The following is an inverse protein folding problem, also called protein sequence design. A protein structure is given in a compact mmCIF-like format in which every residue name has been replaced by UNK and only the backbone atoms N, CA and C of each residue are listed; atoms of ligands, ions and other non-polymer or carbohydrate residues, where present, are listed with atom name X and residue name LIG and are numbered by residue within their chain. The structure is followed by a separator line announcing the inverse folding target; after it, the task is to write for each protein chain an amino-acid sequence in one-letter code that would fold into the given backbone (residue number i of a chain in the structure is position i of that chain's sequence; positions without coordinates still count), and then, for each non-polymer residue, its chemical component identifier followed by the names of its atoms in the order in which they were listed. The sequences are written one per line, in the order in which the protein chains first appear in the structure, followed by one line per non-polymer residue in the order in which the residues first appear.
data_IF_735616861136
#
_entry.id   IF_735616861136
#
_cell.length_a   1.000
_cell.length_b   1.000
_cell.length_c   1.000
_cell.angle_alpha   90.00
_cell.angle_beta   90.00
_cell.angle_gamma   90.00
#
_symmetry.space_group_name_H-M   'P 1'
#
loop_
_entity.id
_entity.type
_entity.pdbx_description
1 polymer ?
#
# COMPACT_ATOMS: atom_id res chain seq x y z
N UNK A 1 16.31 49.39 -39.58
CA UNK A 1 15.78 48.09 -40.41
C UNK A 1 14.63 47.14 -40.08
N UNK A 2 13.58 47.55 -40.41
CA UNK A 2 12.10 47.22 -39.91
C UNK A 2 11.92 45.71 -40.45
N UNK A 3 11.28 45.06 -39.81
CA UNK A 3 10.35 43.73 -40.26
C UNK A 3 9.86 43.02 -39.35
N UNK A 4 8.47 43.52 -39.38
CA UNK A 4 7.42 43.52 -37.88
C UNK A 4 6.86 41.52 -38.44
N UNK A 5 7.21 40.33 -37.48
CA UNK A 5 6.48 39.03 -38.27
C UNK A 5 4.94 39.52 -38.11
N UNK A 6 4.11 39.26 -39.07
CA UNK A 6 2.29 39.14 -39.05
C UNK A 6 2.06 38.23 -37.93
N UNK A 7 1.53 38.33 -37.14
CA UNK A 7 -0.05 37.39 -36.88
C UNK A 7 -0.57 37.50 -37.99
N UNK A 8 -1.55 36.21 -38.17
CA UNK A 8 -2.59 36.56 -38.72
C UNK A 8 -2.83 34.94 -39.29
N UNK A 9 -4.02 33.81 -38.36
CA UNK A 9 -5.42 33.11 -39.09
C UNK A 9 -5.76 32.65 -38.23
N UNK A 10 -6.61 33.32 -37.54
CA UNK A 10 -7.87 32.83 -36.55
C UNK A 10 -8.92 33.32 -37.30
N UNK A 11 -9.66 31.94 -38.23
CA UNK A 11 -10.33 32.20 -39.01
C UNK A 11 -11.38 32.11 -38.00
N UNK A 12 -12.45 33.39 -38.49
CA UNK A 12 -13.79 33.56 -37.78
C UNK A 12 -14.59 33.40 -38.32
N UNK A 13 -15.69 32.08 -38.84
CA UNK A 13 -16.48 31.38 -38.93
C UNK A 13 -16.89 30.39 -38.18
N UNK A 14 -17.70 30.56 -37.12
CA UNK A 14 -19.07 30.12 -36.78
C UNK A 14 -19.53 30.71 -35.34
N UNK A 15 -19.47 31.71 -34.97
CA UNK A 15 -20.57 32.58 -34.19
C UNK A 15 -20.84 33.61 -34.66
N UNK A 16 -22.70 33.22 -35.18
CA UNK A 16 -23.51 34.15 -34.81
C UNK A 16 -24.73 33.31 -34.76
N UNK A 17 -25.97 33.05 -34.52
CA UNK A 17 -27.35 32.95 -33.62
C UNK A 17 -26.86 32.14 -32.80
N UNK A 18 -27.52 32.51 -31.17
CA UNK A 18 -28.77 33.79 -31.00
C UNK A 18 -28.20 33.94 -29.73
N UNK A 19 -28.42 35.53 -29.63
CA UNK A 19 -28.82 36.17 -28.89
C UNK A 19 -29.98 36.66 -28.22
N UNK A 20 -30.48 36.30 -27.20
CA UNK A 20 -31.50 37.11 -26.45
C UNK A 20 -32.16 36.86 -25.17
N UNK A 21 -31.95 37.11 -24.04
CA UNK A 21 -32.79 37.53 -22.40
C UNK A 21 -33.47 37.08 -22.01
N UNK A 22 -33.84 36.88 -20.60
CA UNK A 22 -33.03 38.29 -19.98
C UNK A 22 -33.43 37.38 -18.36
N UNK A 23 -32.29 38.00 -17.28
CA UNK A 23 -32.69 38.13 -16.20
C UNK A 23 -32.93 37.09 -14.78
N UNK A 24 -32.21 37.03 -13.90
CA UNK A 24 -32.69 36.75 -12.82
C UNK A 24 -31.74 36.04 -11.89
N UNK A 25 -31.16 36.11 -10.66
CA UNK A 25 -30.47 36.40 -9.55
C UNK A 25 -30.64 34.71 -9.22
N UNK A 26 -29.66 33.91 -8.81
CA UNK A 26 -29.09 33.54 -7.78
C UNK A 26 -27.95 32.52 -8.26
N UNK A 27 -27.15 32.93 -7.08
CA UNK A 27 -25.96 32.08 -6.02
C UNK A 27 -26.59 30.65 -6.38
N UNK A 28 -25.26 29.85 -6.41
CA UNK A 28 -25.32 28.41 -6.28
C UNK A 28 -25.76 27.81 -7.76
N UNK A 29 -24.63 27.12 -8.59
CA UNK A 29 -24.48 26.21 -9.17
C UNK A 29 -23.26 26.01 -9.45
N UNK A 30 -22.35 25.12 -8.41
CA UNK A 30 -21.29 24.51 -8.56
C UNK A 30 -20.93 22.81 -7.64
N UNK A 31 -22.37 22.13 -9.00
CA UNK A 31 -22.72 20.75 -8.88
C UNK A 31 -24.13 20.24 -9.33
N UNK A 32 -24.05 20.67 -10.52
CA UNK A 32 -25.32 20.22 -11.57
C UNK A 32 -24.48 19.87 -13.11
N UNK A 33 -24.17 18.86 -13.73
CA UNK A 33 -24.91 17.71 -13.73
C UNK A 33 -24.67 16.74 -15.04
N UNK A 34 -23.69 15.90 -14.83
CA UNK A 34 -23.21 14.74 -15.39
C UNK A 34 -23.61 13.42 -15.61
N UNK A 35 -24.65 13.40 -14.98
CA UNK A 35 -25.05 12.06 -14.42
C UNK A 35 -26.20 12.13 -14.57
N UNK A 36 -26.80 12.64 -15.62
CA UNK A 36 -28.40 12.45 -16.46
C UNK A 36 -28.47 10.89 -16.73
N UNK A 37 -29.45 10.53 -15.65
CA UNK A 37 -30.01 8.65 -16.20
C UNK A 37 -30.54 8.68 -17.48
N UNK A 38 -29.28 8.11 -18.16
CA UNK A 38 -29.95 7.62 -19.92
C UNK A 38 -31.07 7.00 -19.86
N UNK A 39 -32.33 7.32 -20.35
CA UNK A 39 -33.40 6.65 -20.65
C UNK A 39 -33.75 6.10 -21.97
N UNK A 40 -33.54 4.90 -21.76
CA UNK A 40 -33.44 3.98 -22.61
C UNK A 40 -35.00 3.44 -23.01
N UNK A 41 -35.79 4.18 -24.10
CA UNK A 41 -37.05 3.64 -24.69
C UNK A 41 -37.30 2.36 -25.09
N UNK A 42 -35.91 1.85 -25.83
CA UNK A 42 -36.21 1.17 -27.40
C UNK A 42 -36.44 -0.51 -27.31
N UNK A 43 -35.32 -1.11 -25.76
CA UNK A 43 -35.09 -2.51 -25.90
C UNK A 43 -36.38 -3.06 -24.70
N UNK A 44 -36.80 -3.83 -24.95
CA UNK A 44 -38.06 -4.51 -24.20
C UNK A 44 -36.77 -4.96 -23.26
N UNK A 45 -37.08 -5.65 -22.23
CA UNK A 45 -36.62 -6.60 -21.20
C UNK A 45 -37.28 -7.77 -21.44
N UNK A 46 -37.36 -8.24 -22.57
CA UNK A 46 -37.09 -9.97 -22.76
C UNK A 46 -35.85 -10.46 -21.91
N UNK A 47 -35.96 -11.75 -21.93
CA UNK A 47 -35.04 -12.52 -20.84
C UNK A 47 -34.34 -12.60 -22.22
N UNK A 48 -33.59 -12.07 -22.67
CA UNK A 48 -31.81 -12.34 -23.50
C UNK A 48 -31.20 -12.97 -22.47
N UNK A 49 -31.51 -14.27 -22.92
CA UNK A 49 -30.14 -15.26 -22.21
C UNK A 49 -28.34 -15.05 -22.66
N UNK A 50 -28.24 -13.99 -23.61
CA UNK A 50 -27.14 -13.83 -24.70
C UNK A 50 -26.62 -12.41 -24.69
N UNK A 51 -25.66 -11.92 -24.73
CA UNK A 51 -25.24 -10.73 -24.71
C UNK A 51 -25.35 -10.45 -26.17
N UNK A 52 -26.25 -8.78 -26.37
CA UNK A 52 -26.23 -8.76 -27.80
C UNK A 52 -25.47 -7.52 -28.10
N UNK A 53 -24.31 -7.96 -28.48
CA UNK A 53 -23.19 -6.89 -29.36
C UNK A 53 -23.30 -5.97 -30.24
N UNK A 54 -23.92 -5.75 -30.97
CA UNK A 54 -24.83 -4.93 -31.15
C UNK A 54 -26.03 -4.00 -30.84
N UNK A 55 -26.19 -4.69 -29.90
CA UNK A 55 -27.75 -3.89 -29.12
C UNK A 55 -27.28 -2.34 -28.83
N UNK A 56 -28.08 -1.62 -28.72
CA UNK A 56 -28.32 -0.05 -28.22
C UNK A 56 -27.74 0.13 -26.97
N UNK A 57 -28.01 -0.65 -25.73
CA UNK A 57 -27.60 -0.63 -24.67
C UNK A 57 -26.21 -1.82 -24.71
N UNK A 58 -25.80 -2.57 -25.20
CA UNK A 58 -24.06 -2.86 -25.12
C UNK A 58 -23.18 -1.69 -25.74
N UNK A 59 -23.77 -0.72 -26.79
CA UNK A 59 -23.57 0.12 -27.06
C UNK A 59 -22.88 1.53 -26.02
N UNK A 60 -23.81 1.89 -25.71
CA UNK A 60 -23.78 2.63 -24.66
C UNK A 60 -23.44 2.71 -23.43
N UNK A 61 -23.38 1.11 -22.79
CA UNK A 61 -23.21 0.62 -21.45
C UNK A 61 -21.04 0.32 -22.16
N UNK A 62 -20.90 -0.07 -23.03
CA UNK A 62 -19.19 0.21 -23.50
C UNK A 62 -18.93 1.31 -23.38
N UNK A 63 -19.50 2.54 -24.55
CA UNK A 63 -19.52 4.23 -24.43
C UNK A 63 -19.10 4.87 -23.14
N UNK A 64 -20.44 4.68 -22.36
CA UNK A 64 -20.31 4.99 -21.20
C UNK A 64 -18.44 4.27 -20.02
N UNK A 65 -18.64 2.76 -20.05
CA UNK A 65 -17.31 2.64 -19.64
C UNK A 65 -15.88 3.16 -20.44
N UNK A 66 -16.09 3.47 -21.62
CA UNK A 66 -14.64 3.83 -22.58
C UNK A 66 -14.39 5.11 -21.80
N UNK A 67 -15.52 6.37 -21.62
CA UNK A 67 -15.80 7.78 -21.18
C UNK A 67 -14.78 8.13 -20.21
N UNK A 68 -14.56 7.17 -19.16
CA UNK A 68 -13.88 7.77 -17.82
C UNK A 68 -12.64 6.70 -17.87
N UNK A 69 -11.61 7.00 -17.73
CA UNK A 69 -10.54 5.89 -17.50
C UNK A 69 -10.82 5.29 -16.02
N UNK A 70 -11.42 6.02 -14.75
CA UNK A 70 -11.87 5.31 -13.70
C UNK A 70 -12.97 4.20 -14.04
N UNK A 71 -13.28 4.37 -15.04
CA UNK A 71 -14.63 3.10 -15.36
C UNK A 71 -13.94 2.09 -15.56
N UNK A 72 -12.76 1.93 -16.47
CA UNK A 72 -12.06 1.21 -17.34
C UNK A 72 -11.38 0.38 -16.51
N UNK A 73 -10.37 0.98 -15.73
CA UNK A 73 -9.40 0.54 -14.46
C UNK A 73 -10.68 -0.56 -13.14
N UNK A 74 -11.59 0.14 -13.02
CA UNK A 74 -13.11 -0.41 -12.33
C UNK A 74 -13.01 -1.84 -12.79
N UNK A 75 -13.68 -1.79 -14.31
CA UNK A 75 -13.87 -3.09 -15.07
C UNK A 75 -12.56 -4.08 -15.48
N UNK A 76 -11.03 -3.43 -15.28
CA UNK A 76 -10.09 -4.15 -15.58
C UNK A 76 -9.95 -4.58 -14.07
N UNK A 77 -10.02 -4.26 -13.06
CA UNK A 77 -10.21 -5.06 -11.75
C UNK A 77 -10.39 -6.43 -11.14
N UNK A 78 -11.92 -6.34 -12.26
CA UNK A 78 -13.03 -7.40 -11.98
C UNK A 78 -12.66 -8.51 -12.69
N UNK A 79 -11.73 -8.07 -13.82
CA UNK A 79 -10.79 -9.41 -14.52
C UNK A 79 -9.98 -10.33 -13.22
N UNK A 80 -10.25 -11.63 -13.70
CA UNK A 80 -9.61 -12.97 -13.14
C UNK A 80 -8.24 -12.58 -14.38
N UNK A 81 -7.45 -12.55 -13.62
CA UNK A 81 -5.91 -12.68 -14.48
C UNK A 81 -5.60 -14.24 -15.02
N UNK A 82 -6.72 -14.60 -15.82
CA UNK A 82 -5.83 -15.57 -16.84
C UNK A 82 -4.39 -15.53 -17.54
N UNK A 83 -4.14 -14.41 -17.17
CA UNK A 83 -2.25 -14.34 -17.83
C UNK A 83 -1.47 -15.20 -16.54
N UNK A 84 -1.64 -15.39 -15.75
CA UNK A 84 -1.32 -16.71 -14.49
C UNK A 84 -1.28 -17.99 -15.40
N UNK A 85 -1.94 -18.11 -16.16
CA UNK A 85 -2.60 -19.88 -16.31
C UNK A 85 -1.64 -20.10 -17.18
N UNK A 86 -0.93 -19.21 -18.37
CA UNK A 86 -0.02 -19.50 -19.75
C UNK A 86 0.92 -19.48 -19.30
N UNK A 87 1.45 -19.08 -17.95
CA UNK A 87 2.91 -18.83 -18.05
C UNK A 87 3.02 -20.65 -18.15
N UNK A 88 4.06 -21.05 -19.20
CA UNK A 88 4.69 -22.54 -19.53
C UNK A 88 4.73 -23.40 -18.07
N UNK A 89 4.06 -24.90 -18.42
CA UNK A 89 3.76 -25.63 -17.99
C UNK A 89 5.25 -25.90 -16.60
N UNK A 90 6.23 -25.40 -16.89
CA UNK A 90 7.35 -25.81 -16.18
C UNK A 90 6.81 -24.80 -14.70
N UNK A 91 6.34 -23.90 -14.07
CA UNK A 91 5.82 -22.83 -13.45
C UNK A 91 4.75 -23.37 -12.41
N UNK A 92 4.15 -24.76 -12.69
CA UNK A 92 3.29 -24.95 -12.23
C UNK A 92 3.18 -25.62 -10.78
N UNK A 93 4.72 -26.42 -11.08
CA UNK A 93 4.89 -27.01 -9.27
C UNK A 93 5.17 -26.25 -8.47
N UNK A 94 5.18 -25.20 -8.25
CA UNK A 94 5.55 -24.58 -7.15
C UNK A 94 4.60 -22.69 -6.94
N UNK A 95 3.36 -22.88 -7.43
CA UNK A 95 2.88 -21.71 -7.10
C UNK A 95 1.83 -22.43 -6.03
N UNK A 96 2.32 -22.32 -4.57
CA UNK A 96 1.89 -21.79 -3.83
C UNK A 96 1.12 -20.19 -3.14
N UNK A 97 0.89 -19.56 -4.41
CA UNK A 97 0.14 -18.25 -3.96
C UNK A 97 -0.47 -18.59 -2.50
N UNK A 98 0.00 -17.38 -1.13
CA UNK A 98 -0.53 -17.71 -0.34
C UNK A 98 -2.10 -17.47 0.01
N UNK A 99 -2.82 -18.43 0.39
CA UNK A 99 -4.21 -18.49 0.56
C UNK A 99 -4.71 -16.72 1.08
N UNK A 100 -3.83 -16.24 1.70
CA UNK A 100 -4.18 -14.88 2.18
C UNK A 100 -4.13 -13.67 1.04
N UNK A 101 -3.50 -13.82 0.36
CA UNK A 101 -3.08 -12.93 -0.68
C UNK A 101 -4.23 -13.37 -1.91
N UNK A 102 -4.63 -14.65 -1.60
CA UNK A 102 -6.36 -14.59 -2.75
C UNK A 102 -6.90 -14.61 -2.42
N UNK A 103 -7.17 -14.21 -1.06
CA UNK A 103 -8.65 -13.77 -0.25
C UNK A 103 -8.78 -12.35 -0.32
N UNK A 104 -7.52 -11.62 0.05
CA UNK A 104 -7.52 -10.26 -0.28
C UNK A 104 -7.85 -9.83 -1.40
N UNK A 105 -6.93 -10.69 -2.60
CA UNK A 105 -7.46 -10.18 -3.97
C UNK A 105 -9.28 -10.76 -4.69
N UNK A 106 -9.60 -11.63 -3.62
CA UNK A 106 -10.73 -11.86 -4.53
C UNK A 106 -11.56 -10.68 -3.84
N UNK A 107 -11.63 -10.31 -2.34
CA UNK A 107 -12.45 -8.94 -1.54
C UNK A 107 -12.02 -7.71 -2.37
N UNK A 108 -10.90 -7.58 -2.74
CA UNK A 108 -10.64 -6.73 -3.92
C UNK A 108 -11.61 -6.53 -5.20
N UNK A 109 -11.65 -7.63 -5.80
CA UNK A 109 -12.38 -8.03 -7.00
C UNK A 109 -13.87 -8.09 -6.64
N UNK A 110 -14.56 -8.64 -5.74
CA UNK A 110 -15.99 -8.34 -4.88
C UNK A 110 -16.53 -7.03 -4.96
N UNK A 111 -15.49 -6.69 -4.18
CA UNK A 111 -15.80 -5.08 -4.07
C UNK A 111 -15.68 -3.73 -5.65
N UNK A 112 -14.71 -4.40 -5.83
CA UNK A 112 -14.93 -3.65 -7.46
C UNK A 112 -15.92 -3.73 -8.11
N UNK A 113 -16.45 -5.01 -8.42
CA UNK A 113 -17.43 -5.86 -8.91
C UNK A 113 -18.91 -4.85 -8.77
N UNK A 114 -19.16 -4.79 -7.06
CA UNK A 114 -19.92 -3.86 -6.59
C UNK A 114 -20.02 -2.41 -6.94
N UNK A 115 -18.96 -1.86 -6.89
CA UNK A 115 -18.75 -0.61 -7.09
C UNK A 115 -19.25 -0.23 -8.81
N UNK A 116 -18.95 -1.20 -9.72
CA UNK A 116 -19.24 -1.11 -10.98
C UNK A 116 -20.82 -1.11 -11.38
N UNK A 117 -20.84 -2.13 -10.48
CA UNK A 117 -22.76 -2.42 -10.83
C UNK A 117 -23.22 -1.23 -10.28
N UNK A 118 -23.08 -0.94 -9.29
CA UNK A 118 -23.98 0.33 -8.27
C UNK A 118 -23.80 1.88 -9.28
N UNK A 119 -22.63 1.81 -10.34
CA UNK A 119 -22.02 3.38 -11.20
C UNK A 119 -23.04 2.64 -12.12
N UNK A 120 -22.88 1.63 -12.60
CA UNK A 120 -24.11 1.19 -14.02
C UNK A 120 -25.42 1.29 -13.46
N UNK A 121 -26.15 0.67 -12.54
CA UNK A 121 -27.33 1.03 -12.28
C UNK A 121 -27.78 2.31 -11.58
N UNK A 122 -27.06 3.47 -11.46
CA UNK A 122 -27.54 4.65 -11.79
C UNK A 122 -27.52 5.47 -12.40
N UNK A 123 -26.67 5.33 -13.28
CA UNK A 123 -26.97 5.46 -15.40
C UNK A 123 -27.81 5.02 -15.65
N UNK A 124 -28.16 3.55 -15.25
CA UNK A 124 -29.63 2.68 -16.45
C UNK A 124 -30.36 2.22 -14.93
N UNK A 125 -31.39 2.84 -14.67
CA UNK A 125 -31.50 2.37 -13.38
C UNK A 125 -33.20 2.00 -13.98
N UNK A 126 -33.68 1.86 -15.18
CA UNK A 126 -34.48 1.25 -15.72
C UNK A 126 -34.45 -0.48 -16.01
N UNK A 127 -33.06 -0.73 -16.30
CA UNK A 127 -32.58 -1.95 -16.88
C UNK A 127 -32.64 -3.18 -15.60
N UNK A 128 -33.46 -3.99 -15.65
CA UNK A 128 -33.04 -5.08 -14.59
C UNK A 128 -31.47 -5.88 -14.24
N UNK A 129 -31.75 -5.96 -12.97
CA UNK A 129 -30.15 -5.97 -12.31
C UNK A 129 -29.15 -7.21 -13.05
N UNK A 130 -30.38 -8.17 -13.61
CA UNK A 130 -29.77 -9.60 -13.90
C UNK A 130 -29.02 -9.33 -16.02
N UNK A 131 -29.61 -8.20 -16.50
CA UNK A 131 -29.30 -7.84 -17.74
C UNK A 131 -27.83 -7.11 -17.79
N UNK A 132 -28.17 -6.40 -16.65
CA UNK A 132 -26.91 -5.42 -16.26
C UNK A 132 -25.56 -6.54 -15.58
N UNK A 133 -25.74 -7.42 -15.31
CA UNK A 133 -24.53 -8.83 -14.94
C UNK A 133 -24.42 -8.81 -15.76
N UNK A 134 -25.14 -9.70 -16.82
CA UNK A 134 -24.96 -10.23 -17.66
C UNK A 134 -24.15 -9.60 -18.92
N UNK A 135 -24.71 -8.38 -19.06
CA UNK A 135 -23.52 -7.20 -20.17
C UNK A 135 -22.26 -6.64 -19.50
N UNK A 136 -22.20 -6.72 -17.92
CA UNK A 136 -20.69 -6.14 -17.34
C UNK A 136 -19.85 -7.60 -17.34
N UNK A 137 -20.49 -8.71 -17.39
CA UNK A 137 -19.60 -9.93 -17.74
C UNK A 137 -18.68 -9.88 -18.76
N UNK A 138 -19.25 -9.57 -19.86
CA UNK A 138 -18.91 -9.70 -20.96
C UNK A 138 -17.89 -8.28 -20.83
N UNK A 139 -18.12 -7.24 -20.79
CA UNK A 139 -17.53 -5.95 -20.87
C UNK A 139 -16.13 -5.91 -19.93
N UNK A 140 -16.03 -7.08 -18.63
CA UNK A 140 -15.31 -7.38 -17.98
C UNK A 140 -13.97 -8.41 -18.47
N UNK A 141 -14.79 -9.38 -19.68
CA UNK A 141 -14.01 -10.18 -20.44
C UNK A 141 -13.45 -9.40 -21.30
N UNK A 142 -14.10 -8.28 -21.75
CA UNK A 142 -13.86 -7.66 -23.03
C UNK A 142 -13.37 -6.14 -22.79
N UNK A 143 -12.96 -5.24 -21.94
CA UNK A 143 -12.86 -4.51 -22.02
C UNK A 143 -12.25 -3.11 -22.51
N UNK A 144 -13.35 -1.96 -22.69
CA UNK A 144 -12.75 -0.97 -23.27
C UNK A 144 -10.75 -0.19 -23.79
N UNK A 145 -10.28 -0.69 -24.48
CA UNK A 145 -9.08 -0.60 -25.00
C UNK A 145 -8.73 1.15 -24.29
N UNK A 146 -8.06 1.38 -23.15
CA UNK A 146 -7.55 2.78 -23.01
C UNK A 146 -7.56 3.93 -24.07
N UNK A 147 -8.48 4.79 -24.59
CA UNK A 147 -8.41 5.44 -25.60
C UNK A 147 -7.55 6.87 -24.95
N UNK A 148 -6.68 7.23 -24.89
CA UNK A 148 -6.21 8.43 -24.68
C UNK A 148 -5.51 9.10 -25.11
N UNK A 149 -5.13 10.24 -26.16
CA UNK A 149 -4.48 10.55 -26.46
C UNK A 149 -3.04 11.39 -26.35
N UNK A 150 -2.59 11.13 -24.83
CA UNK A 150 -2.01 11.45 -24.59
C UNK A 150 -0.71 9.84 -24.51
N UNK A 151 -1.35 8.91 -24.43
CA UNK A 151 -1.02 7.37 -23.84
C UNK A 151 -0.51 6.87 -25.12
N UNK A 152 -1.03 7.29 -26.43
CA UNK A 152 -0.54 7.53 -27.96
C UNK A 152 -0.04 8.29 -28.21
N UNK A 153 1.01 9.73 -27.63
CA UNK A 153 2.24 10.38 -28.20
C UNK A 153 3.36 10.14 -27.17
N UNK A 154 2.67 9.95 -25.79
CA UNK A 154 3.83 10.30 -24.99
C UNK A 154 4.08 8.89 -24.13
N UNK A 155 2.97 8.41 -23.65
CA UNK A 155 3.64 7.23 -23.18
C UNK A 155 3.98 5.52 -24.24
N UNK A 156 4.08 5.86 -24.79
CA UNK A 156 4.80 4.84 -25.94
C UNK A 156 5.50 4.20 -25.06
N UNK A 157 5.68 2.92 -26.04
CA UNK A 157 6.95 1.65 -25.12
C UNK A 157 7.19 1.15 -26.12
N UNK A 158 8.80 0.92 -25.71
CA UNK A 158 9.63 -0.01 -27.01
C UNK A 158 8.91 -1.43 -26.82
N UNK A 159 10.03 -2.75 -27.62
CA UNK A 159 9.31 -3.98 -27.48
C UNK A 159 10.06 -4.60 -26.22
N UNK A 160 10.68 -3.89 -25.47
CA UNK A 160 11.27 -4.06 -24.03
C UNK A 160 10.04 -3.76 -22.88
N UNK A 161 8.84 -3.34 -23.55
CA UNK A 161 8.23 -2.93 -22.41
C UNK A 161 8.41 -1.55 -21.59
N UNK A 162 9.38 -0.85 -21.87
CA UNK A 162 9.52 0.46 -21.67
C UNK A 162 10.03 1.73 -22.35
N UNK A 163 9.54 2.79 -21.18
CA UNK A 163 8.84 4.09 -21.89
C UNK A 163 10.02 5.12 -22.51
N UNK A 164 9.94 4.94 -23.82
CA UNK A 164 10.48 5.63 -24.69
C UNK A 164 11.30 7.10 -24.64
N UNK A 165 9.72 7.85 -23.76
CA UNK A 165 9.86 9.37 -23.77
C UNK A 165 10.22 9.21 -22.13
N UNK A 166 10.80 8.19 -21.43
CA UNK A 166 10.78 8.82 -20.05
C UNK A 166 11.39 9.81 -19.30
N UNK A 167 12.40 10.34 -20.05
CA UNK A 167 12.94 11.88 -19.73
C UNK A 167 12.11 12.89 -19.69
N UNK A 168 10.72 12.73 -20.64
CA UNK A 168 10.80 13.81 -21.14
C UNK A 168 9.26 13.71 -20.10
N UNK A 169 8.67 12.29 -20.10
CA UNK A 169 7.49 12.17 -19.12
C UNK A 169 7.98 12.87 -17.40
N UNK A 170 9.39 12.29 -17.37
CA UNK A 170 9.77 12.86 -15.68
C UNK A 170 10.02 13.82 -15.55
N UNK A 171 10.46 14.90 -16.43
CA UNK A 171 10.70 16.20 -16.62
C UNK A 171 8.96 16.88 -16.51
N UNK A 172 8.02 16.70 -17.21
CA UNK A 172 6.88 16.77 -17.09
C UNK A 172 6.23 16.87 -15.84
N UNK A 173 6.12 15.49 -15.12
CA UNK A 173 5.90 15.50 -13.71
C UNK A 173 6.57 16.18 -12.81
N UNK A 174 7.70 16.66 -13.02
CA UNK A 174 8.37 17.35 -11.88
C UNK A 174 7.91 18.71 -11.66
N UNK A 175 6.93 19.37 -12.36
CA UNK A 175 6.05 20.15 -12.50
C UNK A 175 4.68 20.13 -12.34
N UNK A 176 4.26 18.72 -11.85
CA UNK A 176 3.18 18.73 -11.29
C UNK A 176 2.52 18.50 -9.95
N UNK A 177 1.96 19.32 -9.03
CA UNK A 177 1.92 19.02 -7.76
C UNK A 177 1.09 17.65 -7.39
N UNK A 178 1.39 17.65 -5.54
CA UNK A 178 1.27 16.03 -5.50
C UNK A 178 -0.24 15.63 -5.66
N UNK A 179 -1.43 16.55 -5.39
CA UNK A 179 -2.65 16.16 -5.78
C UNK A 179 -2.78 15.48 -7.20
N UNK A 180 -2.27 16.95 -7.84
CA UNK A 180 -2.79 16.57 -9.63
C UNK A 180 -1.85 15.07 -9.68
N UNK A 181 -0.41 14.78 -8.76
CA UNK A 181 -0.10 13.31 -9.51
C UNK A 181 -0.90 12.02 -8.42
N UNK A 182 -1.85 12.45 -7.56
CA UNK A 182 -2.42 11.29 -7.27
C UNK A 182 -3.79 11.08 -8.12
N UNK A 183 -4.43 12.06 -8.42
CA UNK A 183 -5.41 11.92 -9.79
C UNK A 183 -5.09 11.42 -10.59
N UNK A 184 -3.68 11.58 -11.14
CA UNK A 184 -3.43 11.08 -12.14
C UNK A 184 -3.67 9.55 -12.62
N UNK A 185 -2.79 9.18 -10.82
CA UNK A 185 -2.71 7.44 -11.09
C UNK A 185 -4.05 6.77 -10.76
N UNK A 186 -5.14 7.52 -10.69
CA UNK A 186 -6.37 6.98 -9.88
C UNK A 186 -6.96 7.16 -11.88
N UNK A 187 -6.68 8.35 -12.63
CA UNK A 187 -7.09 7.87 -14.03
C UNK A 187 -6.95 6.65 -14.80
N UNK A 188 -5.48 5.95 -14.77
CA UNK A 188 -5.47 4.86 -15.89
C UNK A 188 -4.25 3.88 -15.27
N UNK A 189 -4.44 2.36 -15.52
CA UNK A 189 -3.45 1.94 -15.13
C UNK A 189 -2.30 2.10 -15.65
N UNK A 190 -1.82 2.46 -17.32
CA UNK A 190 -0.98 2.95 -17.56
C UNK A 190 -0.13 4.83 -16.95
N UNK A 191 -1.11 5.49 -16.52
CA UNK A 191 -1.29 7.04 -15.66
C UNK A 191 -0.53 6.92 -14.73
N UNK A 192 -0.92 5.39 -13.54
CA UNK A 192 -0.45 4.71 -12.64
C UNK A 192 0.87 4.51 -12.88
N UNK A 193 1.33 3.81 -13.91
CA UNK A 193 2.61 3.31 -13.77
C UNK A 193 3.50 4.14 -14.14
N UNK A 194 3.30 5.28 -15.32
CA UNK A 194 3.95 6.53 -15.65
C UNK A 194 4.39 6.97 -14.14
N UNK A 195 3.20 7.66 -13.08
CA UNK A 195 3.63 7.99 -12.25
C UNK A 195 4.60 7.18 -11.07
N UNK A 196 4.45 5.85 -11.03
CA UNK A 196 5.43 4.94 -10.12
C UNK A 196 6.82 5.20 -10.69
N UNK A 197 6.93 5.20 -12.18
CA UNK A 197 8.13 5.01 -12.87
C UNK A 197 8.48 6.65 -12.14
N UNK A 198 7.85 7.55 -12.41
CA UNK A 198 8.44 8.71 -11.77
C UNK A 198 9.16 9.14 -10.74
N UNK A 199 8.02 8.41 -9.40
CA UNK A 199 8.90 8.31 -7.86
C UNK A 199 10.05 7.31 -8.01
N UNK A 200 9.87 6.41 -8.68
CA UNK A 200 11.39 5.34 -8.87
C UNK A 200 12.45 6.09 -9.14
N UNK A 201 11.79 7.15 -10.25
CA UNK A 201 13.25 7.75 -10.80
C UNK A 201 14.01 8.73 -9.61
N UNK A 202 13.06 9.09 -8.59
CA UNK A 202 13.25 10.34 -7.53
C UNK A 202 14.20 9.42 -6.91
N UNK A 203 13.38 8.25 -6.38
CA UNK A 203 14.08 7.38 -5.66
C UNK A 203 14.96 6.64 -5.77
N UNK A 204 15.88 6.73 -7.13
CA UNK A 204 17.12 6.15 -7.67
C UNK A 204 18.33 7.38 -7.13
N UNK A 205 17.98 8.98 -7.12
CA UNK A 205 19.33 9.79 -7.49
C UNK A 205 18.58 10.34 -5.77
N UNK A 206 18.06 9.66 -4.80
CA UNK A 206 18.12 9.92 -3.49
C UNK A 206 19.35 9.44 -2.36
N UNK A 207 20.10 10.19 -1.80
CA UNK A 207 21.26 10.16 -0.82
C UNK A 207 21.51 8.75 0.52
N UNK A 208 20.26 8.02 0.21
CA UNK A 208 20.53 6.89 1.25
C UNK A 208 21.69 5.96 0.47
N UNK A 209 21.92 5.87 -0.72
CA UNK A 209 22.69 5.46 -1.32
C UNK A 209 24.27 5.52 -1.49
N UNK A 210 24.54 6.73 -0.80
CA UNK A 210 25.60 7.20 -0.69
C UNK A 210 26.63 6.85 0.43
N UNK A 211 26.02 6.47 0.95
CA UNK A 211 26.64 5.86 2.56
C UNK A 211 27.62 4.63 2.51
N UNK A 212 28.24 4.15 2.74
CA UNK A 212 29.02 2.84 2.39
C UNK A 212 28.33 1.52 2.94
N UNK A 213 28.02 0.71 2.08
CA UNK A 213 26.87 0.06 2.02
C UNK A 213 27.53 -2.14 1.57
N UNK A 214 28.22 -2.31 3.00
CA UNK A 214 28.99 -3.35 3.43
C UNK A 214 27.90 -4.97 3.05
N UNK A 215 26.55 -4.49 3.57
CA UNK A 215 25.69 -5.12 3.92
C UNK A 215 24.37 -5.24 4.01
N UNK A 216 23.30 -5.78 3.77
CA UNK A 216 21.75 -5.36 3.04
C UNK A 216 21.20 -4.65 4.40
N UNK A 217 21.43 -5.02 5.66
CA UNK A 217 21.16 -3.84 6.83
C UNK A 217 21.67 -2.81 6.80
N UNK A 218 22.80 -2.59 6.39
CA UNK A 218 22.96 -1.03 5.92
C UNK A 218 22.26 -0.53 5.20
N UNK A 219 22.37 -0.86 4.45
CA UNK A 219 21.16 0.18 2.94
C UNK A 219 20.05 0.16 3.80
N UNK A 220 19.51 -0.98 4.43
CA UNK A 220 18.46 -0.37 5.22
C UNK A 220 18.08 0.94 5.80
N UNK A 221 19.44 0.23 6.90
CA UNK A 221 19.45 1.53 8.24
C UNK A 221 19.58 3.19 7.14
N UNK A 222 20.15 2.79 6.43
CA UNK A 222 20.21 4.05 5.35
C UNK A 222 19.17 4.66 5.31
N UNK A 223 17.78 4.30 4.40
CA UNK A 223 16.69 3.99 4.05
C UNK A 223 16.24 4.52 4.94
N UNK A 224 15.88 3.94 6.58
CA UNK A 224 15.41 4.43 7.57
C UNK A 224 15.83 5.70 8.16
N UNK A 225 17.32 6.10 8.28
CA UNK A 225 17.69 6.87 8.58
C UNK A 225 17.69 8.39 7.80
N UNK A 226 17.31 8.22 6.28
CA UNK A 226 16.76 8.66 5.30
C UNK A 226 15.52 9.67 5.51
N UNK A 227 14.34 8.61 5.73
CA UNK A 227 12.50 9.09 5.78
C UNK A 227 12.86 9.38 7.50
N UNK A 228 12.93 8.83 8.54
CA UNK A 228 12.87 9.04 9.67
C UNK A 228 13.49 9.84 10.74
N UNK A 229 14.71 10.44 10.31
CA UNK A 229 15.89 11.14 10.66
C UNK A 229 16.51 12.44 9.72
N UNK A 230 16.40 11.94 8.33
CA UNK A 230 17.45 13.15 7.75
C UNK A 230 16.61 14.00 7.13
N UNK A 231 15.16 13.51 6.31
CA UNK A 231 14.36 14.43 5.87
C UNK A 231 12.81 14.36 6.24
N UNK A 232 12.53 13.58 7.44
CA UNK A 232 11.34 13.23 8.42
C UNK A 232 11.47 13.02 9.92
N UNK A 233 10.86 13.65 10.70
CA UNK A 233 11.12 13.76 11.90
C UNK A 233 9.88 12.98 12.35
N UNK A 234 9.38 11.85 13.48
CA UNK A 234 8.01 11.46 13.51
C UNK A 234 7.96 12.11 14.91
N UNK A 235 6.54 12.95 14.96
CA UNK A 235 5.80 13.21 16.05
C UNK A 235 4.50 12.02 16.89
N UNK A 236 4.87 12.45 18.07
CA UNK A 236 3.57 11.54 19.00
C UNK A 236 2.41 11.80 18.79
N UNK A 237 1.32 10.99 18.53
CA UNK A 237 0.06 11.32 18.07
C UNK A 237 -0.45 12.24 19.39
N UNK A 238 -1.46 13.03 19.50
CA UNK A 238 -2.48 13.36 19.98
C UNK A 238 -3.13 12.80 20.37
N UNK A 239 -2.60 11.92 22.14
CA UNK A 239 -3.71 11.47 22.64
C UNK A 239 -5.33 12.45 23.29
N UNK A 240 -5.39 13.89 22.98
CA UNK A 240 -6.61 14.31 23.40
C UNK A 240 -7.56 14.19 22.44
N UNK A 241 -7.71 13.90 21.14
CA UNK A 241 -8.51 13.52 20.12
C UNK A 241 -8.60 12.05 19.90
N UNK A 242 -7.30 11.53 20.49
CA UNK A 242 -7.60 10.03 20.23
C UNK A 242 -8.74 9.44 21.40
N UNK A 243 -9.76 8.67 20.22
CA UNK A 243 -10.74 8.02 20.89
C UNK A 243 -10.44 7.46 22.33
N UNK A 244 -9.88 6.38 22.00
CA UNK A 244 -9.60 5.22 22.77
C UNK A 244 -9.11 5.78 24.14
N UNK A 245 -8.22 6.92 24.31
CA UNK A 245 -7.19 7.80 25.49
C UNK A 245 -8.31 8.51 26.31
N UNK A 246 -9.24 9.50 24.93
CA UNK A 246 -10.19 10.51 25.25
C UNK A 246 -11.02 9.74 26.72
N UNK A 247 -11.61 8.61 25.99
CA UNK A 247 -12.76 7.88 26.71
C UNK A 247 -12.24 8.04 28.38
N UNK A 248 -10.73 7.69 28.56
CA UNK A 248 -10.07 6.93 30.05
C UNK A 248 -9.90 8.20 30.28
N UNK A 249 -9.45 9.23 29.50
CA UNK A 249 -9.45 10.92 30.22
C UNK A 249 -10.91 11.18 31.25
N UNK A 250 -12.04 11.22 30.34
CA UNK A 250 -13.19 11.65 30.94
C UNK A 250 -13.78 10.76 31.96
N UNK A 251 -13.26 9.50 32.20
CA UNK A 251 -13.57 8.78 33.64
C UNK A 251 -12.60 9.12 34.46
N UNK A 252 -11.60 9.95 34.50
CA UNK A 252 -10.55 9.96 35.12
C UNK A 252 -11.44 11.59 35.60
N UNK A 253 -11.72 12.28 35.14
CA UNK A 253 -11.87 13.70 35.35
C UNK A 253 -12.47 14.24 36.82
N UNK A 254 -13.71 13.15 37.24
CA UNK A 254 -13.90 13.36 38.39
C UNK A 254 -13.08 13.27 39.79
N UNK A 255 -11.75 12.65 39.74
CA UNK A 255 -11.02 12.54 40.62
C UNK A 255 -9.72 13.24 40.26
N UNK A 256 -8.94 13.75 39.04
CA UNK A 256 -8.27 14.68 38.89
C UNK A 256 -8.19 15.37 37.75
N UNK A 257 -7.15 16.78 37.93
CA UNK A 257 -7.28 17.41 36.88
C UNK A 257 -6.19 17.49 35.92
N UNK A 258 -6.73 17.54 34.54
CA UNK A 258 -6.21 17.14 33.53
C UNK A 258 -5.02 18.16 32.89
N UNK A 259 -3.77 18.09 33.27
CA UNK A 259 -2.81 19.08 33.00
C UNK A 259 -1.86 19.01 31.62
N UNK A 260 -1.36 19.56 30.75
CA UNK A 260 -0.66 19.30 29.48
C UNK A 260 1.30 18.67 30.20
N UNK A 261 1.50 19.63 31.35
CA UNK A 261 2.53 19.00 32.14
C UNK A 261 2.66 17.97 32.56
N UNK A 262 1.14 17.09 33.01
CA UNK A 262 1.32 15.97 33.15
C UNK A 262 1.53 14.94 32.01
N UNK A 263 1.39 15.65 30.75
CA UNK A 263 1.46 14.42 30.00
C UNK A 263 2.68 14.49 28.78
N UNK A 264 3.33 13.27 29.04
CA UNK A 264 4.90 12.87 28.57
C UNK A 264 4.42 11.65 27.33
N UNK A 265 4.83 12.30 25.72
CA UNK A 265 4.58 11.56 24.49
C UNK A 265 5.64 11.47 24.17
N UNK A 266 6.39 10.38 23.57
CA UNK A 266 7.45 10.24 22.24
C UNK A 266 7.37 9.15 21.85
N UNK A 267 8.17 9.60 20.56
CA UNK A 267 8.03 8.22 19.50
C UNK A 267 9.25 7.87 19.16
N UNK A 268 9.77 6.46 19.09
CA UNK A 268 10.95 6.37 18.91
C UNK A 268 10.76 5.08 17.56
N UNK A 269 11.95 5.24 16.92
CA UNK A 269 12.40 4.38 15.80
C UNK A 269 13.68 3.56 15.89
N UNK A 270 13.21 1.88 15.51
CA UNK A 270 14.24 0.74 15.96
C UNK A 270 14.13 0.13 14.58
N UNK A 271 15.60 -0.81 14.77
CA UNK A 271 15.25 -1.72 13.77
C UNK A 271 15.03 -2.98 14.17
N UNK A 272 14.47 -3.10 15.77
CA UNK A 272 14.52 -4.44 16.26
C UNK A 272 13.67 -5.13 16.50
N UNK A 273 13.13 -6.22 16.67
CA UNK A 273 12.05 -7.31 16.88
C UNK A 273 11.17 -6.80 18.32
N UNK A 274 10.08 -6.38 18.85
CA UNK A 274 9.00 -6.14 19.84
C UNK A 274 8.08 -7.20 19.87
N UNK A 275 8.02 -8.20 20.78
CA UNK A 275 6.55 -9.25 20.64
C UNK A 275 5.75 -8.23 21.21
N UNK A 276 4.79 -8.58 21.30
CA UNK A 276 3.21 -8.57 22.23
C UNK A 276 3.93 -8.41 24.02
N UNK A 277 4.43 -9.20 24.45
CA UNK A 277 4.77 -9.37 25.49
C UNK A 277 6.49 -8.58 26.49
N UNK A 278 6.78 -8.10 25.22
CA UNK A 278 7.96 -6.83 25.34
C UNK A 278 6.68 -5.93 25.33
N UNK A 279 5.96 -5.53 24.65
CA UNK A 279 5.10 -4.25 24.60
C UNK A 279 4.25 -3.29 25.64
N UNK A 280 3.80 -4.84 26.44
CA UNK A 280 3.38 -4.54 27.70
C UNK A 280 4.32 -3.89 29.07
N UNK A 281 5.18 -4.89 28.42
CA UNK A 281 6.13 -4.93 29.79
C UNK A 281 7.50 -3.44 29.38
N UNK A 282 6.72 -2.83 28.07
CA UNK A 282 7.94 -1.72 28.05
C UNK A 282 8.20 -0.37 28.95
N UNK A 283 8.53 -0.26 30.03
CA UNK A 283 8.51 0.74 31.45
C UNK A 283 9.23 2.02 30.88
N UNK A 284 10.55 1.45 29.97
CA UNK A 284 11.59 2.46 29.50
C UNK A 284 11.25 3.78 28.60
N UNK A 285 11.96 4.80 28.42
CA UNK A 285 11.97 6.21 27.78
C UNK A 285 12.23 5.49 26.45
N UNK A 286 13.28 4.44 26.47
CA UNK A 286 14.09 4.54 25.19
C UNK A 286 13.58 2.58 24.83
N UNK A 287 13.05 2.40 24.04
CA UNK A 287 12.49 1.04 24.02
C UNK A 287 13.61 0.43 23.61
N UNK A 288 14.04 -0.95 24.35
CA UNK A 288 15.08 -1.65 23.66
C UNK A 288 14.47 -3.28 23.93
N UNK A 289 15.29 -4.35 23.26
CA UNK A 289 14.39 -5.50 23.60
C UNK A 289 14.78 -6.24 25.18
N UNK A 290 15.62 -6.00 25.26
CA UNK A 290 16.78 -6.63 26.21
C UNK A 290 16.56 -5.30 27.60
N UNK A 291 15.76 -4.07 27.53
CA UNK A 291 14.95 -3.39 28.62
C UNK A 291 14.02 -3.71 29.26
N UNK A 292 12.96 -4.25 28.59
CA UNK A 292 11.61 -4.82 28.53
C UNK A 292 12.32 -5.97 30.00
N UNK A 293 11.17 -5.55 30.68
CA UNK A 293 11.25 -6.30 32.46
C UNK A 293 9.50 -7.30 32.30
N UNK A 294 9.57 -8.42 32.05
CA UNK A 294 7.57 -8.79 32.53
C UNK A 294 7.21 -8.87 33.53
N UNK A 295 8.38 -8.19 34.44
CA UNK A 295 7.82 -8.02 36.32
C UNK A 295 6.94 -6.88 36.14
N UNK A 296 7.67 -6.05 35.24
CA UNK A 296 6.89 -4.42 35.10
C UNK A 296 5.65 -4.40 34.60
N UNK A 297 5.22 -5.19 33.97
CA UNK A 297 3.71 -4.88 33.37
C UNK A 297 2.94 -3.90 34.33
N UNK A 298 2.17 -3.45 33.52
CA UNK A 298 1.05 -2.31 34.77
C UNK A 298 -0.17 -3.36 35.00
N UNK A 299 -0.63 -3.27 36.34
CA UNK A 299 -1.76 -4.35 36.63
C UNK A 299 -2.69 -2.80 37.03
N UNK A 300 -3.76 -2.51 35.76
CA UNK A 300 -4.51 -1.27 35.42
C UNK A 300 -6.08 -2.07 35.91
N UNK A 301 -7.22 -1.07 35.87
CA UNK A 301 -8.47 -1.65 36.30
C UNK A 301 -8.92 -1.70 35.22
N UNK A 302 -8.33 -0.99 33.87
CA UNK A 302 -8.55 -1.68 32.22
C UNK A 302 -7.35 -1.68 31.60
N UNK A 303 -7.43 -2.75 30.83
CA UNK A 303 -6.09 -3.24 30.04
C UNK A 303 -6.59 -3.75 28.81
N UNK A 304 -6.48 -2.78 27.74
CA UNK A 304 -6.48 -2.99 26.53
C UNK A 304 -4.88 -3.71 25.87
N UNK A 305 -4.80 -5.10 25.15
CA UNK A 305 -3.92 -5.34 24.57
C UNK A 305 -4.36 -6.12 22.93
N UNK A 306 -4.62 -5.05 22.03
CA UNK A 306 -4.92 -5.21 20.83
C UNK A 306 -3.25 -5.65 19.74
N UNK A 307 -3.83 -6.90 19.21
CA UNK A 307 -2.89 -6.23 17.76
C UNK A 307 -3.47 -7.34 16.70
N UNK A 308 -3.20 -6.21 15.53
CA UNK A 308 -3.89 -6.92 14.62
C UNK A 308 -2.40 -6.40 13.32
N UNK A 309 -2.76 -7.34 11.95
CA UNK A 309 -2.43 -7.34 11.09
C UNK A 309 -2.92 -6.37 10.32
N UNK A 310 -2.05 -5.48 9.62
CA UNK A 310 -2.48 -4.14 9.03
C UNK A 310 -1.54 -4.28 7.69
N UNK A 311 -2.37 -3.34 6.16
CA UNK A 311 -1.96 -3.41 5.25
C UNK A 311 -0.70 -2.25 4.96
N UNK A 312 0.07 -2.47 3.70
CA UNK A 312 1.14 -1.82 3.76
C UNK A 312 0.74 -0.10 3.39
N UNK A 313 -0.60 -0.08 3.45
CA UNK A 313 -1.71 1.13 3.36
C UNK A 313 -1.50 1.98 5.09
N UNK A 314 -2.35 1.00 5.58
CA UNK A 314 -2.29 1.31 6.72
C UNK A 314 -0.76 1.86 7.38
N UNK A 315 0.30 1.06 7.17
CA UNK A 315 1.55 1.75 7.54
C UNK A 315 2.11 2.82 7.15
N UNK A 316 1.71 3.01 5.78
CA UNK A 316 2.24 4.54 5.59
C UNK A 316 1.19 5.32 6.07
N UNK A 317 0.57 5.27 6.39
CA UNK A 317 -0.89 6.10 6.41
C UNK A 317 -0.23 6.57 8.20
N UNK A 318 -0.34 5.68 8.97
CA UNK A 318 0.45 6.01 10.34
C UNK A 318 1.79 6.41 10.19
N UNK A 319 2.37 5.97 9.35
CA UNK A 319 3.69 7.31 9.02
C UNK A 319 3.42 8.49 8.69
N UNK A 320 1.90 8.54 8.28
CA UNK A 320 1.81 10.37 7.55
C UNK A 320 1.62 10.63 8.72
N UNK A 321 0.19 10.28 9.40
CA UNK A 321 -0.01 10.73 10.54
C UNK A 321 0.74 11.35 11.38
N UNK A 322 1.97 11.03 11.61
CA UNK A 322 3.09 11.50 12.33
C UNK A 322 3.95 12.22 11.72
N UNK A 323 4.49 12.74 10.82
CA UNK A 323 5.12 12.96 9.68
C UNK A 323 5.18 14.65 9.82
N UNK A 324 6.39 14.88 10.31
CA UNK A 324 6.85 16.51 10.66
C UNK A 324 8.57 16.21 9.56
N UNK A 325 8.13 17.08 8.41
CA UNK A 325 9.33 17.19 7.16
C UNK A 325 10.41 18.14 7.90
N UNK A 326 11.73 17.49 7.46
CA UNK A 326 12.66 18.26 7.93
C UNK A 326 12.99 19.56 6.71
N UNK A 327 13.09 20.78 7.47
CA UNK A 327 13.98 21.47 6.35
C UNK A 327 15.72 21.55 5.90
N UNK A 328 15.97 20.62 5.12
CA UNK A 328 17.43 20.31 4.89
C UNK A 328 17.43 20.57 3.13
N UNK A 329 17.93 22.15 3.21
CA UNK A 329 18.27 21.87 1.50
C UNK A 329 19.30 21.38 0.79
N UNK A 330 20.20 20.35 1.81
CA UNK A 330 21.24 19.82 1.19
C UNK A 330 20.48 18.22 0.82
N UNK A 331 19.83 17.85 1.88
CA UNK A 331 18.76 16.84 1.49
C UNK A 331 17.89 16.97 0.33
N UNK A 332 17.15 17.46 0.41
CA UNK A 332 15.96 18.08 -0.42
C UNK A 332 16.52 18.38 -1.90
N UNK A 333 18.27 18.79 -2.32
CA UNK A 333 18.40 19.63 -3.48
C UNK A 333 17.82 19.07 -4.86
N UNK A 334 17.56 17.82 -4.94
CA UNK A 334 16.81 17.50 -6.23
C UNK A 334 15.25 18.07 -6.11
N UNK A 335 15.08 17.88 -5.00
CA UNK A 335 13.28 18.09 -5.24
C UNK A 335 12.82 18.99 -3.99
N UNK A 336 13.32 20.19 -3.62
CA UNK A 336 12.94 20.85 -2.55
C UNK A 336 12.01 21.64 -2.59
N UNK A 337 11.45 21.90 -3.49
CA UNK A 337 10.32 22.94 -4.18
C UNK A 337 9.21 21.71 -3.54
N UNK A 338 9.07 20.23 -3.65
CA UNK A 338 7.99 19.61 -3.39
C UNK A 338 8.18 18.94 -1.59
N UNK A 339 9.62 19.61 -1.00
CA UNK A 339 9.31 19.10 0.62
C UNK A 339 7.55 19.07 0.98
N UNK A 340 7.22 18.11 1.47
CA UNK A 340 6.25 18.17 1.85
C UNK A 340 5.77 16.88 2.25
N UNK A 341 4.95 17.17 3.55
CA UNK A 341 4.35 15.30 4.13
C UNK A 341 4.18 14.42 3.18
N UNK A 342 3.08 15.01 2.36
CA UNK A 342 2.70 14.40 1.00
C UNK A 342 3.57 13.69 0.48
N UNK A 343 4.68 14.05 -0.79
CA UNK A 343 5.37 13.53 -1.03
C UNK A 343 6.44 12.55 -0.30
N UNK A 344 7.06 13.16 0.38
CA UNK A 344 7.63 12.21 1.48
C UNK A 344 7.00 10.95 1.96
N UNK A 345 5.91 11.09 2.53
CA UNK A 345 4.79 9.65 2.25
C UNK A 345 4.55 8.82 0.76
N UNK A 346 4.54 9.41 -0.19
CA UNK A 346 4.79 8.76 -1.65
C UNK A 346 5.93 8.34 -1.96
N UNK A 347 7.09 8.36 -1.54
CA UNK A 347 8.19 8.15 -2.21
C UNK A 347 8.62 6.80 -1.03
N UNK A 348 8.28 7.15 0.21
CA UNK A 348 8.34 5.70 1.09
C UNK A 348 7.30 4.41 0.69
N UNK A 349 5.87 4.99 0.01
CA UNK A 349 5.07 4.31 -0.27
C UNK A 349 5.84 3.23 -1.74
N UNK A 350 5.75 4.37 -2.54
CA UNK A 350 6.56 3.64 -3.42
C UNK A 350 7.84 2.73 -3.41
N UNK A 351 8.58 3.08 -2.43
CA UNK A 351 10.22 2.26 -2.24
C UNK A 351 9.78 1.07 -1.62
N UNK A 352 8.54 0.82 -0.55
CA UNK A 352 8.25 -0.07 -0.33
C UNK A 352 7.21 -1.06 -0.93
N UNK A 353 6.74 -0.75 -2.12
CA UNK A 353 6.55 -1.37 -3.82
C UNK A 353 7.21 -2.14 -3.80
N UNK A 354 8.42 -1.61 -4.20
CA UNK A 354 9.63 -1.96 -4.85
C UNK A 354 10.33 -2.95 -4.31
N UNK A 355 10.63 -2.79 -2.74
CA UNK A 355 10.98 -3.79 -1.81
C UNK A 355 10.16 -5.53 -2.37
N UNK A 356 8.67 -5.35 -1.90
CA UNK A 356 7.70 -5.96 -1.93
C UNK A 356 7.71 -6.38 -3.35
N UNK A 357 7.94 -5.97 -4.52
CA UNK A 357 8.19 -6.68 -5.76
C UNK A 357 9.30 -7.70 -5.80
N UNK A 358 10.74 -7.20 -4.88
CA UNK A 358 11.71 -8.41 -5.21
C UNK A 358 11.40 -9.45 -4.27
N UNK A 359 10.87 -9.06 -3.02
CA UNK A 359 10.25 -10.15 -2.05
C UNK A 359 9.49 -11.18 -2.48
N UNK A 360 8.62 -11.18 -3.58
CA UNK A 360 7.66 -11.96 -4.28
C UNK A 360 8.58 -12.35 -5.38
N UNK A 361 9.25 -11.99 -6.14
CA UNK A 361 10.43 -12.65 -7.20
C UNK A 361 11.29 -13.70 -6.55
N UNK A 362 11.79 -13.72 -5.12
CA UNK A 362 12.22 -14.44 -4.06
C UNK A 362 11.22 -15.63 -2.98
N UNK A 363 10.39 -15.25 -3.31
CA UNK A 363 9.27 -16.24 -2.33
C UNK A 363 9.26 -15.94 -0.82
N UNK A 364 9.98 -14.57 -0.66
CA UNK A 364 9.90 -14.16 0.92
C UNK A 364 8.63 -13.46 1.02
N UNK A 365 8.60 -13.06 2.58
CA UNK A 365 7.10 -12.41 2.98
C UNK A 365 7.31 -11.73 3.88
N UNK A 366 6.73 -10.43 3.84
CA UNK A 366 6.16 -8.69 4.29
C UNK A 366 5.27 -8.98 5.29
N UNK A 367 5.35 -8.65 6.32
CA UNK A 367 4.69 -8.83 7.48
C UNK A 367 4.40 -6.98 7.88
N UNK A 368 2.97 -6.46 8.09
CA UNK A 368 2.83 -5.27 8.85
C UNK A 368 1.97 -5.33 10.07
N UNK A 369 2.33 -4.99 11.22
CA UNK A 369 1.45 -4.90 12.48
C UNK A 369 1.40 -4.05 12.99
N UNK A 370 -0.17 -3.89 13.58
CA UNK A 370 -0.20 -2.48 14.37
C UNK A 370 -0.28 -3.44 15.82
N UNK A 371 0.11 -3.01 17.10
CA UNK A 371 -0.05 -3.08 18.61
C UNK A 371 -0.29 -1.92 19.31
N UNK A 372 -1.34 -2.26 20.42
CA UNK A 372 -1.59 -0.84 20.53
C UNK A 372 -2.26 -2.07 22.13
N UNK A 373 -1.46 -0.43 23.20
CA UNK A 373 -1.89 -1.54 24.34
C UNK A 373 -1.94 0.10 25.67
N UNK A 374 -3.50 -0.24 25.86
CA UNK A 374 -3.53 0.72 26.76
C UNK A 374 -4.16 0.52 28.42
N UNK A 375 -3.48 1.14 29.01
CA UNK A 375 -3.76 1.06 30.68
C UNK A 375 -4.26 2.09 31.58
N UNK A 376 -5.36 2.13 32.23
CA UNK A 376 -5.90 2.86 32.96
C UNK A 376 -5.60 2.04 34.47
N UNK A 377 -4.60 2.89 35.45
CA UNK A 377 -4.76 2.46 36.85
C UNK A 377 -5.84 3.73 37.31
N UNK A 378 -6.55 4.69 36.80
CA UNK A 378 -7.55 5.84 37.73
C UNK A 378 -6.62 7.15 37.58
N UNK A 379 -5.43 6.79 38.65
CA UNK A 379 -3.99 8.36 38.77
C UNK A 379 -3.21 7.95 37.34
N UNK A 380 -3.40 7.64 36.87
CA UNK A 380 -2.36 7.00 36.24
C UNK A 380 -2.51 6.16 34.77
N UNK A 381 -2.33 6.53 33.36
CA UNK A 381 -3.16 6.38 31.90
C UNK A 381 -1.42 5.85 31.66
N UNK A 382 -1.09 4.93 30.99
CA UNK A 382 -0.26 4.63 30.15
C UNK A 382 -1.11 3.86 28.72
N UNK A 383 -0.73 4.90 27.75
CA UNK A 383 -0.79 4.32 26.54
C UNK A 383 0.13 4.05 25.07
N UNK A 384 0.21 3.00 24.44
CA UNK A 384 1.39 2.72 23.29
C UNK A 384 1.12 1.84 22.07
N UNK A 385 0.94 2.70 21.25
CA UNK A 385 1.22 2.45 19.83
C UNK A 385 2.35 1.93 19.24
N UNK A 386 2.16 0.82 18.65
CA UNK A 386 3.53 -0.16 17.95
C UNK A 386 3.07 -0.12 16.56
N UNK A 387 3.90 0.06 15.34
CA UNK A 387 3.61 -0.36 13.97
C UNK A 387 5.10 -0.76 13.50
N UNK A 388 4.77 -2.14 13.35
CA UNK A 388 6.21 -3.03 13.10
C UNK A 388 5.55 -3.31 11.35
N UNK A 389 7.30 -3.09 10.90
CA UNK A 389 7.37 -3.85 9.62
C UNK A 389 8.76 -5.00 9.50
N UNK A 390 8.02 -6.53 8.80
CA UNK A 390 9.05 -7.70 8.91
C UNK A 390 9.13 -7.80 7.63
N UNK A 391 10.32 -8.02 7.22
CA UNK A 391 10.24 -7.95 5.68
C UNK A 391 11.73 -9.27 5.61
N UNK A 392 11.27 -10.48 5.30
CA UNK A 392 11.98 -11.74 5.57
C UNK A 392 12.41 -12.30 3.94
N UNK A 393 13.75 -12.67 3.53
CA UNK A 393 14.31 -12.84 2.83
C UNK A 393 14.88 -14.06 2.90
N UNK A 394 15.71 -14.59 1.66
CA UNK A 394 16.49 -15.54 1.23
C UNK A 394 16.08 -17.31 2.13
N UNK A 395 14.79 -17.27 1.67
CA UNK A 395 14.08 -19.12 1.39
C UNK A 395 15.20 -19.55 0.35
N UNK A 396 16.50 -20.24 1.12
CA UNK A 396 16.86 -21.31 0.25
C UNK A 396 16.10 -22.60 0.18
N UNK A 397 15.46 -23.15 -0.95
CA UNK A 397 15.11 -24.52 -1.32
C UNK A 397 15.87 -25.50 -0.69
N UNK A 398 15.94 -26.01 0.39
CA UNK A 398 16.34 -27.63 0.48
C UNK A 398 15.86 -28.28 -0.89
N UNK A 399 16.29 -28.63 -1.77
CA UNK A 399 16.58 -29.05 -3.08
C UNK A 399 16.60 -30.70 -2.00
N UNK A 400 15.72 -31.56 -1.76
CA UNK A 400 16.00 -32.71 -1.22
C UNK A 400 17.36 -33.59 -1.90
N UNK A 401 18.24 -33.53 -1.66
CA UNK A 401 19.26 -34.65 -1.62
C UNK A 401 18.96 -35.81 -0.75
N UNK A 402 18.20 -36.33 -1.06
CA UNK A 402 17.70 -37.90 -0.72
C UNK A 402 17.19 -38.35 -1.94
N UNK A 403 18.27 -38.86 -2.88
CA UNK A 403 18.03 -40.13 -3.53
C UNK A 403 20.04 -40.31 -4.13
N UNK A 404 19.84 -41.70 -4.03
CA UNK A 404 20.55 -42.35 -4.44
C UNK A 404 22.31 -41.96 -3.78
N UNK A 405 22.02 -42.96 -2.97
CA UNK A 405 22.52 -44.59 -2.85
C UNK A 405 22.80 -45.40 -1.87
N UNK A 406 21.71 -46.36 -1.42
CA UNK A 406 21.75 -48.05 -1.07
C UNK A 406 23.05 -48.89 -2.13
N UNK A 407 23.85 -49.65 -1.79
CA UNK A 407 24.06 -50.82 -1.96
C UNK A 407 25.73 -51.14 -1.03
N UNK A 408 24.80 -52.45 -0.50
CA UNK A 408 25.56 -54.01 -0.06
C UNK A 408 26.75 -54.08 0.45
N UNK A 409 27.00 -54.07 1.79
CA UNK A 409 27.40 -55.20 2.67
C UNK A 409 28.41 -55.65 2.44
N UNK A 410 29.76 -55.52 3.02
CA UNK A 410 30.85 -56.55 3.28
C UNK A 410 31.54 -56.45 4.57
N UNK A 411 31.45 -57.34 5.33
CA UNK A 411 31.22 -57.21 7.04
C UNK A 411 32.65 -57.71 7.20
N UNK A 412 33.28 -57.70 8.57
CA UNK A 412 34.24 -58.58 9.43
C UNK A 412 34.00 -58.09 10.93
N UNK A 413 34.80 -59.62 11.73
CA UNK A 413 34.09 -58.93 12.94
C UNK A 413 34.90 -58.60 14.28
N UNK A 414 34.67 -58.65 14.82
CA UNK A 414 34.99 -58.73 16.53
C UNK A 414 36.42 -58.30 17.34
N UNK A 415 36.44 -57.74 18.30
CA UNK A 415 36.40 -58.32 19.74
C UNK A 415 36.02 -57.04 21.32
N UNK A 416 35.53 -57.37 21.81
CA UNK A 416 35.49 -57.24 23.64
C UNK A 416 35.37 -55.45 23.75
N UNK A 417 34.58 -55.37 25.40
CA UNK A 417 34.16 -55.95 25.94
C UNK A 417 33.96 -54.76 27.14
N UNK A 418 33.21 -55.03 27.78
CA UNK A 418 32.43 -54.48 29.14
C UNK A 418 31.94 -53.44 28.91
N UNK A 419 30.15 -53.18 29.72
CA UNK A 419 29.21 -52.44 30.37
C UNK A 419 29.71 -52.17 31.27
N UNK A 420 29.20 -50.71 31.50
CA UNK A 420 28.40 -50.59 32.78
C UNK A 420 27.76 -48.62 32.51
N UNK A 421 26.63 -49.04 33.41
CA UNK A 421 25.05 -47.64 33.57
C UNK A 421 25.76 -46.88 33.44
N UNK A 422 24.06 -46.24 32.97
CA UNK A 422 23.21 -45.01 33.27
C UNK A 422 23.74 -44.06 34.08
N UNK A 423 23.61 -43.04 33.02
CA UNK A 423 22.77 -41.96 33.71
C UNK A 423 21.99 -40.82 32.36
N UNK A 424 21.28 -39.84 32.33
CA UNK A 424 20.36 -38.93 31.88
C UNK A 424 20.28 -38.80 30.15
N UNK A 425 19.07 -39.40 29.93
CA UNK A 425 18.51 -39.06 28.90
C UNK A 425 18.20 -37.75 28.85
N UNK A 426 19.37 -36.82 28.17
CA UNK A 426 18.82 -35.57 27.41
C UNK A 426 18.45 -35.91 26.05
N UNK A 427 17.11 -35.70 25.82
CA UNK A 427 16.69 -35.47 24.82
C UNK A 427 17.20 -33.94 24.29
N UNK A 428 18.24 -34.21 23.23
CA UNK A 428 18.93 -33.41 22.35
C UNK A 428 17.87 -33.60 21.28
N UNK A 429 17.19 -32.75 21.07
CA UNK A 429 15.38 -31.73 19.99
C UNK A 429 17.22 -31.32 18.98
N UNK A 430 17.31 -32.23 18.18
CA UNK A 430 18.32 -31.94 17.05
C UNK A 430 17.77 -30.18 16.77
N UNK A 431 18.37 -29.46 16.70
CA UNK A 431 18.45 -28.11 15.67
C UNK A 431 19.28 -28.78 14.59
N UNK A 432 18.02 -29.27 13.66
CA UNK A 432 17.99 -29.32 12.15
C UNK A 432 17.66 -28.09 11.85
N UNK A 433 19.60 -27.37 11.64
CA UNK A 433 19.65 -26.04 10.80
C UNK A 433 18.84 -25.80 9.87
N UNK A 434 17.85 -25.23 10.01
CA UNK A 434 16.67 -24.93 9.08
C UNK A 434 16.97 -23.78 8.49
N UNK A 435 16.90 -23.43 7.13
CA UNK A 435 17.31 -22.21 6.22
C UNK A 435 17.29 -20.57 7.51
N UNK A 436 18.40 -20.51 6.71
CA UNK A 436 19.19 -18.98 7.53
C UNK A 436 18.24 -17.79 6.54
N UNK A 437 16.14 -18.07 6.71
CA UNK A 437 15.72 -16.96 6.91
C UNK A 437 16.65 -15.55 7.40
N UNK A 438 16.48 -14.33 6.92
CA UNK A 438 17.28 -13.51 7.11
C UNK A 438 15.56 -12.42 7.09
N UNK A 439 15.71 -11.62 8.33
CA UNK A 439 14.64 -10.92 8.64
C UNK A 439 15.21 -9.17 8.87
N UNK A 440 14.73 -8.17 8.15
CA UNK A 440 14.78 -6.74 7.91
C UNK A 440 13.58 -6.20 8.96
N UNK A 441 13.71 -5.17 10.22
CA UNK A 441 12.70 -5.14 11.30
C UNK A 441 12.02 -3.30 10.46
N UNK A 442 11.83 -2.62 11.34
CA UNK A 442 11.23 -1.48 11.44
C UNK A 442 10.37 -1.34 12.37
N UNK A 443 10.41 -1.18 13.78
CA UNK A 443 9.48 -0.53 15.06
C UNK A 443 9.37 1.02 14.96
N UNK A 444 8.06 1.49 14.69
CA UNK A 444 7.43 2.81 15.41
C UNK A 444 7.08 2.91 16.84
N UNK A 445 7.63 3.43 17.73
CA UNK A 445 7.14 3.02 18.80
C UNK A 445 6.42 4.54 19.64
N UNK A 446 5.04 4.72 19.48
CA UNK A 446 4.48 5.62 20.14
C UNK A 446 3.81 5.63 21.29
N UNK A 447 4.46 6.04 22.41
CA UNK A 447 4.52 6.17 23.90
C UNK A 447 4.12 7.45 24.28
N UNK A 448 2.89 7.01 24.96
CA UNK A 448 1.74 8.35 25.85
C UNK A 448 2.06 8.03 27.42
N UNK A 449 2.13 8.97 28.21
CA UNK A 449 2.10 8.51 29.72
C UNK A 449 1.34 9.81 30.19
N UNK A 450 0.43 9.76 31.07
CA UNK A 450 -0.12 10.94 31.96
C UNK A 450 -0.25 10.29 33.30
N UNK A 451 0.28 11.59 33.91
CA UNK A 451 0.70 11.02 35.39
C UNK A 451 -0.53 12.06 36.08
N UNK A 452 -1.80 12.08 37.22
CA UNK A 452 -2.73 12.68 37.73
C UNK A 452 -1.98 13.46 38.50
#
# INVERSE_FOLDING_TARGET
MNAALKANLYDRSRLKKLLHRDTGDTRDTRNRSDDEACDDEEETDAEATVVNKEGSFYKKLYAFIEAKSTYINLVLKCRADRESENATAQKKRYLKTSRKSQDEEKAEREGALKTVREIVKRKFPKRAEGKIDLYLREVIANPPPENCALHKTLFQRNQANLFVKHNLISYLLNFVDNNTLMKLKECSKIDSQVVSLYLRKILHTLSFKDDEIKANIHYWRNVVNYFFCKTGTLKPLDRRTYQPVSNEFEKNKSFCVITEDAMDAKVYISLDHFSEKLISSCTHRNPLPHTCDPTRVLNGVEVLLKSENISLIDFVEEYYKRLTVNDDELMWHICHFRKSPKFLTLLLLEYLKCMLRVLHKYNGNCVFKKTEYLVNCGHHITHRIWIQMFYDYGYEMVVNKKEDKADVNRGSRTTGGIPKQDTTKQKNEAHTDSAINKTLYLTIADHFKWDA
#
